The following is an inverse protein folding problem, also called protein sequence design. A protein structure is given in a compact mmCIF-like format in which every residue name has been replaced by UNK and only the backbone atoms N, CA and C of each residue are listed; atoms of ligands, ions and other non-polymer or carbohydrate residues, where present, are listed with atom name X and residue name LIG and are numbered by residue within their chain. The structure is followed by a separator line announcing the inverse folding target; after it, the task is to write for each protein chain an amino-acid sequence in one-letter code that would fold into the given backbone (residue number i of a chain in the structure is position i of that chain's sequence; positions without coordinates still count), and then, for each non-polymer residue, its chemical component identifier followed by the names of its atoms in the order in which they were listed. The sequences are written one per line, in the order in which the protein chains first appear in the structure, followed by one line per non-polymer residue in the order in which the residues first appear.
data_IF_577560520191
#
_entry.id   IF_577560520191
#
_cell.length_a   1.000
_cell.length_b   1.000
_cell.length_c   1.000
_cell.angle_alpha   90.00
_cell.angle_beta   90.00
_cell.angle_gamma   90.00
#
_symmetry.space_group_name_H-M   'P 1'
#
loop_
_entity.id
_entity.type
_entity.pdbx_description
1 polymer ?
#
# COMPACT_ATOMS: atom_id res chain seq x y z
N UNK A 1 -27.97 44.30 62.80
CA UNK A 1 -28.08 43.40 63.71
C UNK A 1 -28.20 41.93 63.16
N UNK A 2 -27.13 41.54 64.10
CA UNK A 2 -27.09 40.24 64.80
C UNK A 2 -28.08 39.16 64.19
N UNK A 3 -27.90 37.96 64.47
CA UNK A 3 -27.12 36.64 65.17
C UNK A 3 -26.76 35.50 64.71
N UNK A 4 -25.72 35.36 65.36
CA UNK A 4 -25.67 33.56 65.39
C UNK A 4 -26.52 32.36 65.10
N UNK A 5 -26.29 31.16 64.35
CA UNK A 5 -25.56 30.19 65.05
C UNK A 5 -26.01 28.51 64.53
N UNK A 6 -25.06 27.86 65.28
CA UNK A 6 -24.78 26.39 64.62
C UNK A 6 -26.15 25.55 65.26
N UNK A 7 -26.58 24.71 64.37
CA UNK A 7 -26.63 23.36 65.13
C UNK A 7 -26.26 22.13 64.27
N UNK A 8 -25.82 21.17 64.68
CA UNK A 8 -25.13 19.92 64.27
C UNK A 8 -26.52 19.15 64.79
N UNK A 9 -26.85 17.91 63.86
CA UNK A 9 -27.44 16.81 64.08
C UNK A 9 -27.02 15.94 63.28
N UNK A 10 -26.45 15.19 64.07
CA UNK A 10 -26.04 13.10 63.90
C UNK A 10 -27.05 12.48 63.74
N UNK A 11 -27.32 12.09 63.03
CA UNK A 11 -28.40 10.63 62.47
C UNK A 11 -27.70 9.22 62.35
N UNK A 12 -27.34 8.17 63.37
CA UNK A 12 -26.46 6.90 63.00
C UNK A 12 -27.91 6.30 62.79
N UNK A 13 -27.96 5.70 61.85
CA UNK A 13 -29.01 4.29 61.31
C UNK A 13 -27.66 3.37 61.04
N UNK A 14 -27.81 2.33 61.00
CA UNK A 14 -27.07 1.30 60.78
C UNK A 14 -27.82 0.06 59.63
N UNK A 15 -27.17 -0.72 59.04
CA UNK A 15 -26.89 -1.75 58.55
C UNK A 15 -28.33 -1.92 57.28
N UNK A 16 -27.97 -2.93 55.78
CA UNK A 16 -28.36 -4.08 55.51
C UNK A 16 -27.47 -4.19 54.46
N UNK A 17 -26.64 -5.52 53.83
CA UNK A 17 -27.04 -6.49 53.37
C UNK A 17 -25.88 -5.92 52.10
N UNK A 18 -25.32 -7.51 51.73
CA UNK A 18 -23.70 -7.60 50.35
C UNK A 18 -24.65 -7.20 49.10
N UNK A 19 -23.50 -7.22 48.49
CA UNK A 19 -23.50 -7.81 46.55
C UNK A 19 -23.60 -6.88 45.75
N UNK A 20 -22.95 -5.83 45.72
CA UNK A 20 -22.93 -5.50 44.42
C UNK A 20 -21.22 -5.94 43.66
N UNK A 21 -21.57 -6.34 42.50
CA UNK A 21 -21.47 -6.84 41.42
C UNK A 21 -19.99 -5.76 41.13
N UNK A 22 -18.77 -5.94 41.21
CA UNK A 22 -17.86 -5.37 40.40
C UNK A 22 -18.28 -5.14 38.82
N UNK A 23 -18.73 -3.90 38.72
CA UNK A 23 -18.87 -2.98 37.65
C UNK A 23 -17.40 -2.50 36.54
N UNK A 24 -16.94 -3.45 35.48
CA UNK A 24 -15.75 -3.30 35.03
C UNK A 24 -16.16 -2.09 34.22
N UNK A 25 -15.80 -0.74 33.84
CA UNK A 25 -15.96 0.36 33.33
C UNK A 25 -15.92 0.07 32.00
N UNK A 26 -16.54 0.49 31.11
CA UNK A 26 -16.38 0.09 29.56
C UNK A 26 -14.63 0.91 29.32
N UNK A 27 -13.73 2.18 29.87
CA UNK A 27 -13.44 2.90 29.88
C UNK A 27 -11.71 1.93 29.63
N UNK A 28 -11.88 0.67 30.38
CA UNK A 28 -10.34 0.12 30.79
C UNK A 28 -10.28 -0.81 29.37
N UNK A 29 -11.24 -1.34 28.81
CA UNK A 29 -11.40 -1.82 27.59
C UNK A 29 -10.62 -1.34 26.33
N UNK A 30 -11.22 -0.09 26.30
CA UNK A 30 -10.99 1.00 25.13
C UNK A 30 -9.54 1.10 25.20
N UNK A 31 -8.85 1.48 26.48
CA UNK A 31 -7.57 1.99 26.67
C UNK A 31 -6.59 0.69 26.15
N UNK A 32 -7.24 -1.02 26.67
CA UNK A 32 -6.38 -1.93 26.36
C UNK A 32 -6.54 -2.24 25.17
N UNK A 33 -7.72 -2.04 24.04
CA UNK A 33 -7.49 -2.28 22.81
C UNK A 33 -6.56 -1.78 21.69
N UNK A 34 -6.44 -0.28 22.43
CA UNK A 34 -5.83 1.15 21.87
C UNK A 34 -4.66 0.45 21.71
N UNK A 35 -3.70 -0.17 23.30
CA UNK A 35 -2.43 -0.03 22.86
C UNK A 35 -2.46 -1.55 22.45
N UNK A 36 -2.92 -2.79 22.48
CA UNK A 36 -3.36 -3.61 21.50
C UNK A 36 -2.73 -3.30 19.97
N UNK A 37 -4.20 -2.31 19.51
CA UNK A 37 -3.84 -1.99 18.20
C UNK A 37 -2.61 -1.02 17.56
N UNK A 38 -1.84 -0.69 18.35
CA UNK A 38 -0.49 0.37 18.49
C UNK A 38 0.15 -1.33 18.15
N UNK A 39 0.39 -1.92 18.93
CA UNK A 39 1.50 -3.05 19.26
C UNK A 39 1.82 -3.70 18.26
N UNK A 40 0.41 -4.36 17.55
CA UNK A 40 0.30 -4.83 16.36
C UNK A 40 -0.13 -3.86 14.78
N UNK A 41 0.28 -2.72 15.10
CA UNK A 41 0.98 -1.79 13.60
C UNK A 41 2.17 -1.50 14.29
N UNK A 42 3.11 -1.62 15.06
CA UNK A 42 4.64 -1.46 15.40
C UNK A 42 5.28 -3.02 14.66
N UNK A 43 4.68 -4.11 14.53
CA UNK A 43 4.90 -5.69 14.49
C UNK A 43 4.74 -5.23 13.23
N UNK A 44 3.75 -4.97 12.65
CA UNK A 44 2.89 -5.56 11.27
C UNK A 44 4.44 -4.07 10.31
N UNK A 45 4.60 -3.37 10.78
CA UNK A 45 5.65 -2.05 10.64
C UNK A 45 7.36 -2.71 10.74
N UNK A 46 7.66 -3.70 11.42
CA UNK A 46 8.57 -4.19 11.51
C UNK A 46 9.11 -5.23 11.18
N UNK A 47 8.01 -5.80 10.54
CA UNK A 47 8.23 -7.17 9.43
C UNK A 47 8.21 -6.54 8.02
N UNK A 48 7.56 -5.60 7.97
CA UNK A 48 7.52 -5.09 6.74
C UNK A 48 9.14 -4.53 6.26
N UNK A 49 9.59 -3.74 7.26
CA UNK A 49 10.97 -3.52 6.89
C UNK A 49 12.02 -4.61 7.06
N UNK A 50 12.10 -5.61 7.34
CA UNK A 50 12.82 -6.91 7.57
C UNK A 50 12.48 -8.00 6.31
N UNK A 51 11.61 -7.77 5.41
CA UNK A 51 11.34 -8.25 4.03
C UNK A 51 12.15 -8.65 3.63
N UNK A 52 13.42 -9.86 3.15
CA UNK A 52 14.08 -9.77 2.51
C UNK A 52 13.96 -9.71 0.97
N UNK A 53 14.72 -9.11 0.33
CA UNK A 53 14.93 -9.14 -1.05
C UNK A 53 14.30 -10.22 -1.61
N UNK A 54 13.50 -10.54 -2.67
CA UNK A 54 13.01 -10.95 -3.72
C UNK A 54 14.54 -12.10 -4.34
N UNK A 55 14.18 -13.24 -4.57
CA UNK A 55 15.55 -14.15 -5.10
C UNK A 55 15.72 -13.50 -6.51
N UNK A 56 16.60 -13.59 -6.80
CA UNK A 56 17.28 -12.61 -8.26
C UNK A 56 15.98 -13.70 -9.49
N UNK A 57 16.28 -14.68 -9.13
CA UNK A 57 14.77 -15.12 -9.79
C UNK A 57 13.27 -15.59 -10.14
N UNK A 58 13.22 -14.68 -9.09
CA UNK A 58 11.79 -14.83 -8.14
C UNK A 58 10.81 -14.01 -9.55
N UNK A 59 11.31 -13.02 -10.56
CA UNK A 59 10.61 -12.37 -11.73
C UNK A 59 10.86 -13.06 -12.94
N UNK A 60 11.73 -14.11 -13.17
CA UNK A 60 12.38 -14.86 -14.73
C UNK A 60 10.65 -15.41 -15.06
N UNK A 61 10.27 -16.19 -14.14
CA UNK A 61 8.79 -16.89 -14.65
C UNK A 61 8.05 -16.03 -15.16
N UNK A 62 8.02 -14.83 -15.27
CA UNK A 62 6.77 -13.60 -15.72
C UNK A 62 7.56 -13.71 -17.16
N UNK A 63 8.32 -13.89 -17.85
CA UNK A 63 9.11 -13.35 -19.27
C UNK A 63 9.07 -14.07 -20.09
N UNK A 64 8.40 -13.48 -21.29
CA UNK A 64 7.36 -13.82 -21.93
C UNK A 64 6.02 -14.15 -21.84
N UNK A 65 5.55 -14.03 -20.87
CA UNK A 65 3.71 -14.04 -20.53
C UNK A 65 3.44 -12.66 -20.71
N UNK A 66 2.08 -12.72 -20.53
CA UNK A 66 1.50 -11.20 -20.64
C UNK A 66 1.15 -10.69 -19.07
N UNK A 67 1.39 -9.95 -18.69
CA UNK A 67 0.81 -9.17 -17.65
C UNK A 67 -0.03 -9.85 -16.79
N UNK A 68 -1.39 -10.56 -17.55
CA UNK A 68 -2.17 -10.40 -16.73
C UNK A 68 -2.03 -12.33 -16.83
N UNK A 69 -1.17 -12.74 -17.32
CA UNK A 69 -1.34 -14.15 -17.41
C UNK A 69 -1.24 -14.82 -15.83
N UNK A 70 -1.42 -16.30 -15.94
CA UNK A 70 -1.08 -16.17 -14.56
C UNK A 70 0.04 -17.20 -14.59
N UNK A 71 0.95 -16.72 -13.54
CA UNK A 71 2.23 -17.71 -13.29
C UNK A 71 1.87 -18.53 -12.27
N UNK A 72 1.40 -20.08 -11.55
CA UNK A 72 1.15 -20.22 -10.08
C UNK A 72 -0.06 -19.74 -10.15
N UNK A 73 -0.36 -19.34 -8.67
CA UNK A 73 -1.45 -18.38 -8.22
C UNK A 73 -1.65 -17.03 -8.75
N UNK A 74 -0.42 -16.76 -9.41
CA UNK A 74 -0.51 -15.00 -9.47
C UNK A 74 -0.22 -14.66 -10.99
N UNK A 75 -0.58 -13.76 -11.16
CA UNK A 75 -0.61 -12.83 -12.80
C UNK A 75 0.71 -11.65 -12.14
N UNK A 76 1.40 -10.47 -12.88
CA UNK A 76 2.10 -10.02 -13.04
C UNK A 76 2.07 -8.64 -11.56
N UNK A 77 0.85 -8.30 -12.08
CA UNK A 77 0.12 -7.65 -12.14
C UNK A 77 -0.52 -7.68 -10.44
N UNK A 78 -0.99 -8.50 -9.84
CA UNK A 78 -1.11 -9.19 -8.81
C UNK A 78 -0.07 -9.96 -7.86
N UNK A 79 0.94 -10.23 -8.33
CA UNK A 79 2.18 -10.94 -7.46
C UNK A 79 2.33 -9.73 -6.40
N UNK A 80 2.60 -10.58 -5.59
CA UNK A 80 2.51 -9.64 -3.84
C UNK A 80 3.88 -8.90 -3.76
N UNK A 81 5.07 -9.37 -4.92
CA UNK A 81 6.23 -8.63 -4.48
C UNK A 81 6.16 -7.77 -5.46
N UNK A 82 5.69 -7.90 -6.73
CA UNK A 82 5.57 -6.72 -7.82
C UNK A 82 4.49 -5.59 -7.47
N UNK A 83 3.07 -5.98 -6.69
CA UNK A 83 2.51 -5.03 -6.09
C UNK A 83 3.08 -4.16 -5.26
N UNK A 84 3.66 -4.98 -4.00
CA UNK A 84 4.83 -3.86 -2.63
C UNK A 84 5.44 -2.93 -3.21
N UNK A 85 6.72 -3.76 -4.80
CA UNK A 85 7.31 -3.00 -5.20
C UNK A 85 6.84 -1.73 -5.80
N UNK A 86 5.59 -1.50 -6.59
CA UNK A 86 4.71 -0.49 -7.46
C UNK A 86 4.31 0.46 -6.13
N UNK A 87 3.96 -0.04 -5.32
CA UNK A 87 3.40 0.57 -3.58
C UNK A 87 4.56 1.83 -3.20
N UNK A 88 5.55 0.96 -3.47
CA UNK A 88 7.19 1.65 -2.53
C UNK A 88 7.39 2.58 -3.50
N UNK A 89 7.66 2.23 -5.20
CA UNK A 89 7.66 3.06 -6.06
C UNK A 89 6.86 4.56 -6.26
N UNK A 90 5.26 4.36 -6.23
CA UNK A 90 4.49 5.00 -6.74
C UNK A 90 3.19 5.59 -5.25
N UNK A 91 3.69 6.79 -4.92
CA UNK A 91 2.74 7.05 -3.97
C UNK A 91 0.92 7.74 -4.58
N UNK A 92 1.34 8.13 -5.72
CA UNK A 92 0.03 8.48 -6.27
C UNK A 92 -1.03 6.99 -6.77
N UNK A 93 -2.20 7.72 -5.69
CA UNK A 93 -3.40 6.53 -5.68
C UNK A 93 -3.76 6.08 -7.28
N UNK A 94 -3.81 7.00 -7.98
CA UNK A 94 -4.59 6.90 -9.52
C UNK A 94 -3.47 6.07 -10.65
N UNK A 95 -2.41 6.33 -10.66
CA UNK A 95 -1.62 5.86 -11.01
C UNK A 95 -1.25 3.90 -10.69
N UNK A 96 -1.18 4.20 -9.43
CA UNK A 96 -1.13 2.29 -8.67
C UNK A 96 -2.58 1.80 -9.73
N UNK A 97 -3.80 2.79 -9.36
CA UNK A 97 -4.88 1.86 -10.10
C UNK A 97 -4.68 1.81 -11.81
N UNK A 98 -3.75 2.07 -12.25
CA UNK A 98 -3.70 1.79 -13.80
C UNK A 98 -2.85 0.34 -14.28
N UNK A 99 -1.82 0.60 -13.03
CA UNK A 99 -0.69 0.09 -13.29
C UNK A 99 -0.86 -1.15 -12.73
N UNK A 100 -1.87 -1.33 -11.59
CA UNK A 100 -2.20 -2.53 -10.58
C UNK A 100 -3.28 -3.84 -11.23
N UNK A 101 -4.39 -2.83 -11.54
CA UNK A 101 -5.78 -3.02 -11.46
C UNK A 101 -6.53 -2.93 -13.16
N UNK A 102 -6.26 -2.12 -13.85
CA UNK A 102 -6.68 -1.59 -14.89
C UNK A 102 -5.94 -2.44 -16.00
N UNK A 103 -6.73 -3.04 -16.54
CA UNK A 103 -6.79 -3.83 -17.75
C UNK A 103 -6.30 -2.80 -18.78
N UNK A 104 -5.63 -3.90 -19.92
CA UNK A 104 -5.53 -3.66 -21.26
C UNK A 104 -4.65 -4.01 -22.22
N UNK A 105 -4.59 -4.05 -23.75
CA UNK A 105 -3.16 -4.15 -24.12
C UNK A 105 -2.59 -4.16 -23.91
N UNK A 106 -1.38 -5.30 -24.20
CA UNK A 106 -0.01 -5.36 -23.32
C UNK A 106 0.90 -6.11 -24.18
N UNK A 107 2.38 -5.93 -24.32
CA UNK A 107 3.30 -6.38 -24.59
C UNK A 107 3.90 -7.84 -23.75
N UNK A 108 4.64 -8.76 -24.57
CA UNK A 108 4.94 -9.84 -23.89
C UNK A 108 6.17 -9.20 -22.56
N UNK A 109 6.23 -9.97 -21.42
CA UNK A 109 7.07 -9.21 -20.63
C UNK A 109 8.94 -9.73 -21.09
N UNK A 110 9.07 -8.73 -20.76
CA UNK A 110 10.77 -8.91 -21.04
C UNK A 110 11.64 -8.63 -20.26
N UNK A 111 12.71 -9.18 -20.45
CA UNK A 111 13.71 -7.96 -19.81
C UNK A 111 14.57 -6.92 -20.54
N UNK A 112 14.80 -5.65 -19.83
CA UNK A 112 15.35 -4.60 -20.29
C UNK A 112 15.93 -4.53 -19.45
N UNK A 113 17.33 -4.25 -19.80
CA UNK A 113 18.37 -3.64 -18.86
C UNK A 113 18.46 -4.64 -17.85
N UNK A 114 18.45 -5.44 -18.03
CA UNK A 114 18.81 -6.45 -16.37
C UNK A 114 17.60 -6.29 -15.59
N UNK A 115 16.41 -5.53 -15.97
CA UNK A 115 15.03 -5.72 -15.30
C UNK A 115 14.05 -6.04 -15.80
N UNK A 116 12.78 -6.73 -15.55
CA UNK A 116 12.06 -7.31 -15.77
C UNK A 116 10.91 -6.57 -16.04
N UNK A 117 10.41 -6.14 -17.21
CA UNK A 117 9.42 -5.21 -17.64
C UNK A 117 8.44 -6.01 -18.41
N UNK A 118 7.51 -4.89 -17.66
CA UNK A 118 6.27 -5.09 -18.31
C UNK A 118 5.13 -3.89 -18.71
N UNK A 119 4.49 -3.66 -19.93
CA UNK A 119 4.41 -2.81 -20.75
C UNK A 119 2.84 -3.00 -20.84
N UNK A 120 2.05 -2.07 -20.78
CA UNK A 120 0.44 -1.97 -21.09
C UNK A 120 0.08 -0.22 -21.37
N UNK A 121 -1.27 -0.73 -21.61
CA UNK A 121 -1.95 0.71 -21.91
C UNK A 121 -3.76 0.54 -21.75
N UNK A 122 -4.20 1.59 -21.99
CA UNK A 122 -5.22 1.65 -22.25
C UNK A 122 -6.06 1.42 -23.10
N UNK A 123 -7.42 0.59 -23.18
CA UNK A 123 -7.80 -0.26 -23.86
C UNK A 123 -8.47 1.12 -24.85
N UNK A 124 -7.99 0.83 -26.41
CA UNK A 124 -8.42 1.60 -27.43
C UNK A 124 -7.62 3.35 -27.37
N UNK A 125 -7.10 3.42 -26.23
CA UNK A 125 -6.33 4.30 -26.06
C UNK A 125 -4.67 4.01 -26.02
N UNK A 126 -4.54 3.35 -26.53
CA UNK A 126 -2.74 2.99 -26.27
C UNK A 126 -1.37 3.82 -26.52
N UNK A 127 -1.18 4.50 -27.54
CA UNK A 127 -0.46 5.69 -28.01
C UNK A 127 -0.88 6.39 -26.46
N UNK A 128 -2.25 7.52 -26.23
CA UNK A 128 -2.02 8.13 -25.22
C UNK A 128 -2.05 8.01 -23.75
N UNK A 129 -2.03 6.76 -23.84
CA UNK A 129 -2.23 6.66 -22.21
C UNK A 129 -1.83 4.94 -22.44
N UNK A 130 -0.51 5.04 -21.29
CA UNK A 130 0.51 4.17 -21.14
C UNK A 130 1.57 4.07 -20.11
N UNK A 131 1.70 3.08 -19.68
CA UNK A 131 2.52 2.08 -18.62
C UNK A 131 3.46 0.98 -18.43
N UNK A 132 4.60 1.43 -18.42
CA UNK A 132 5.53 0.36 -17.98
C UNK A 132 6.09 0.31 -16.54
N UNK A 133 6.08 -1.01 -15.95
CA UNK A 133 6.23 -1.44 -14.66
C UNK A 133 8.01 -2.04 -15.12
N UNK A 134 9.18 -1.84 -13.93
CA UNK A 134 10.63 -2.40 -14.47
C UNK A 134 10.74 -2.61 -12.56
N UNK A 135 11.05 -4.28 -12.79
CA UNK A 135 11.50 -4.75 -11.83
C UNK A 135 12.77 -5.02 -11.76
N UNK A 136 13.79 -4.73 -10.65
CA UNK A 136 15.20 -5.35 -10.48
C UNK A 136 15.16 -6.24 -9.85
N UNK A 137 15.14 -7.62 -10.61
CA UNK A 137 15.36 -9.09 -9.82
C UNK A 137 16.58 -9.16 -8.88
N UNK A 138 17.46 -8.14 -8.82
CA UNK A 138 18.73 -8.18 -7.50
C UNK A 138 17.79 -7.48 -6.36
N UNK A 139 17.11 -6.34 -6.56
CA UNK A 139 16.58 -5.64 -5.26
C UNK A 139 15.63 -5.97 -5.07
N UNK A 140 14.38 -6.40 -5.79
CA UNK A 140 12.68 -5.97 -5.79
C UNK A 140 12.47 -5.12 -6.08
N UNK A 141 13.23 -4.13 -6.39
CA UNK A 141 12.55 -2.24 -6.08
C UNK A 141 12.03 -2.05 -7.70
N UNK A 142 10.94 -1.39 -7.92
CA UNK A 142 10.63 -1.06 -8.92
C UNK A 142 10.15 0.65 -9.63
N UNK A 143 10.81 0.59 -11.17
CA UNK A 143 10.36 1.60 -11.42
C UNK A 143 9.02 2.11 -12.40
N UNK A 144 8.17 2.98 -12.32
CA UNK A 144 7.28 3.26 -12.83
C UNK A 144 7.10 3.81 -14.17
N UNK A 145 7.08 3.98 -15.58
CA UNK A 145 6.69 5.08 -16.16
C UNK A 145 5.47 4.93 -16.15
N UNK A 146 4.68 6.43 -16.36
CA UNK A 146 3.42 6.60 -16.54
C UNK A 146 3.14 7.87 -17.74
N UNK A 147 2.34 7.51 -18.60
CA UNK A 147 2.09 8.69 -19.72
C UNK A 147 0.42 8.37 -19.85
N UNK A 148 0.22 10.15 -19.57
CA UNK A 148 -1.24 10.46 -20.07
C UNK A 148 -1.20 11.57 -21.04
N UNK A 149 -1.43 11.84 -22.18
CA UNK A 149 -1.67 12.80 -22.82
C UNK A 149 -2.46 13.68 -22.34
N UNK A 150 -3.39 13.24 -22.18
CA UNK A 150 -4.68 13.99 -22.08
C UNK A 150 -4.25 15.55 -20.64
N UNK A 151 -3.17 14.94 -19.79
CA UNK A 151 -2.29 15.25 -18.34
C UNK A 151 -1.12 16.42 -18.72
N UNK A 152 -0.27 15.47 -19.90
CA UNK A 152 0.94 16.13 -20.36
C UNK A 152 1.47 15.83 -21.59
N UNK A 153 1.52 16.11 -22.87
CA UNK A 153 1.62 15.30 -24.27
C UNK A 153 2.49 15.57 -24.54
N UNK A 154 3.76 15.68 -23.63
CA UNK A 154 5.23 16.27 -24.04
C UNK A 154 5.78 15.36 -22.91
N UNK A 155 5.72 14.63 -22.03
CA UNK A 155 6.41 14.21 -20.73
C UNK A 155 5.34 13.09 -20.00
N UNK A 156 6.67 12.37 -19.88
CA UNK A 156 6.37 11.04 -18.74
C UNK A 156 6.30 11.37 -17.31
N UNK A 157 5.42 10.97 -17.10
CA UNK A 157 5.89 10.56 -15.10
C UNK A 157 6.76 9.36 -14.89
N UNK A 158 7.37 9.59 -14.21
CA UNK A 158 8.70 8.68 -13.74
C UNK A 158 9.00 8.23 -12.61
N UNK A 159 8.52 7.10 -11.59
CA UNK A 159 8.44 7.12 -10.33
C UNK A 159 9.50 5.77 -9.76
N UNK A 160 10.52 6.14 -8.61
CA UNK A 160 11.46 5.61 -7.97
C UNK A 160 11.16 5.90 -6.56
N UNK A 161 11.60 4.99 -6.17
CA UNK A 161 11.52 4.91 -4.40
C UNK A 161 10.73 5.83 -3.89
N UNK A 162 9.40 5.97 -4.49
CA UNK A 162 8.65 7.33 -3.64
C UNK A 162 8.95 8.82 -4.41
N UNK A 163 9.90 9.01 -5.30
CA UNK A 163 10.11 10.15 -6.10
C UNK A 163 9.19 10.12 -7.15
N UNK A 164 9.11 11.44 -7.76
CA UNK A 164 8.78 11.03 -9.10
C UNK A 164 9.31 12.19 -10.08
N UNK A 165 9.75 12.00 -11.50
CA UNK A 165 10.48 12.51 -12.02
C UNK A 165 9.87 12.81 -12.91
N UNK A 166 9.60 13.73 -14.22
CA UNK A 166 9.48 14.36 -15.63
C UNK A 166 10.54 13.77 -16.51
N UNK A 167 10.16 12.26 -17.74
CA UNK A 167 11.20 13.18 -18.48
C UNK A 167 10.18 12.91 -19.71
N UNK A 168 10.94 13.42 -21.12
CA UNK A 168 10.43 13.86 -22.10
C UNK A 168 9.76 12.32 -23.04
N UNK A 169 9.12 12.76 -23.74
CA UNK A 169 8.41 11.45 -24.85
C UNK A 169 7.19 10.90 -24.03
N UNK A 170 7.27 9.53 -24.39
CA UNK A 170 6.58 8.48 -23.99
C UNK A 170 7.13 7.22 -23.00
N UNK A 171 6.12 6.19 -22.81
CA UNK A 171 6.93 5.56 -22.03
C UNK A 171 7.39 4.68 -22.81
N UNK A 172 8.71 3.68 -22.79
CA UNK A 172 8.91 2.72 -23.19
C UNK A 172 8.56 1.69 -23.69
N UNK A 173 7.86 1.13 -25.12
CA UNK A 173 7.43 -0.19 -24.94
C UNK A 173 8.65 -1.50 -25.08
N UNK A 174 8.37 -2.65 -24.50
CA UNK A 174 9.62 -3.47 -24.57
C UNK A 174 9.12 -4.58 -25.32
N UNK A 175 8.58 -4.32 -26.51
CA UNK A 175 8.64 -5.09 -27.68
C UNK A 175 10.23 -4.57 -28.44
N UNK A 176 11.38 -5.77 -28.83
CA UNK A 176 12.27 -5.65 -29.41
C UNK A 176 11.75 -5.47 -30.28
#
# INVERSE_FOLDING_TARGET
MTRHRLWTVLTLSAALAACSGQQHSPAENAADNAVNAVENAMANAANATNAAAPRADAFSPYVGKYPFDKVGAHSWNDDPAVVAAVKAAVADKAVRKWVLEDGGPSSPIATVDGKVAAWSCETHNCGPHQWLTLVDPASGTAEVCYYDEAVDAQSTRWFKAGQEEKRPGQCPDVSN
#
